data_IF_013031009742
#
_entry.id   IF_013031009742
#
_cell.length_a   1.000
_cell.length_b   1.000
_cell.length_c   1.000
_cell.angle_alpha   90.00
_cell.angle_beta   90.00
_cell.angle_gamma   90.00
#
_symmetry.space_group_name_H-M   'P 1'
#
loop_
_entity.id
_entity.type
_entity.pdbx_description
1 polymer ?
#
# COMPACT_ATOMS: atom_id res chain seq x y z
N UNK A 1 -28.05 17.60 -86.50
CA UNK A 1 -26.89 17.56 -85.10
C UNK A 1 -27.49 17.73 -83.83
N UNK A 2 -27.83 16.53 -83.16
CA UNK A 2 -28.67 16.58 -82.00
C UNK A 2 -27.57 16.11 -80.65
N UNK A 3 -27.85 17.62 -79.84
CA UNK A 3 -27.67 18.20 -78.57
C UNK A 3 -28.19 16.72 -77.41
N UNK A 4 -27.28 16.03 -76.78
CA UNK A 4 -27.83 15.41 -75.35
C UNK A 4 -27.67 16.28 -74.29
N UNK A 5 -28.54 16.52 -73.73
CA UNK A 5 -28.95 17.36 -72.89
C UNK A 5 -28.50 15.98 -71.42
N UNK A 6 -27.34 16.23 -70.80
CA UNK A 6 -27.00 15.65 -69.45
C UNK A 6 -27.46 16.19 -68.31
N UNK A 7 -28.21 15.44 -67.84
CA UNK A 7 -29.08 15.55 -66.28
C UNK A 7 -28.11 15.81 -65.32
N UNK A 8 -27.96 16.87 -64.62
CA UNK A 8 -27.22 16.84 -63.48
C UNK A 8 -27.27 16.28 -62.53
N UNK A 9 -26.25 15.52 -61.48
CA UNK A 9 -25.56 14.54 -60.39
C UNK A 9 -26.95 14.92 -59.29
N UNK A 10 -28.28 14.40 -58.82
CA UNK A 10 -28.94 14.16 -57.78
C UNK A 10 -27.79 14.12 -56.50
N UNK A 11 -27.71 15.30 -55.75
CA UNK A 11 -26.92 15.28 -54.51
C UNK A 11 -27.40 14.86 -53.96
N UNK A 12 -27.62 13.16 -53.14
CA UNK A 12 -28.37 12.26 -52.34
C UNK A 12 -28.02 13.18 -51.01
N UNK A 13 -29.37 13.70 -50.33
CA UNK A 13 -29.81 14.08 -49.09
C UNK A 13 -29.09 12.73 -48.14
N UNK A 14 -27.88 12.78 -47.35
CA UNK A 14 -27.74 12.22 -46.43
C UNK A 14 -28.90 12.40 -45.15
N UNK A 15 -29.98 11.96 -45.33
CA UNK A 15 -30.69 11.88 -43.97
C UNK A 15 -29.55 11.83 -42.58
N UNK A 16 -29.78 12.41 -41.89
CA UNK A 16 -29.01 12.73 -40.57
C UNK A 16 -30.46 11.86 -39.66
N UNK A 17 -30.36 11.14 -39.22
CA UNK A 17 -31.12 10.35 -38.43
C UNK A 17 -30.76 11.42 -36.66
N UNK A 18 -31.25 11.77 -36.15
CA UNK A 18 -31.65 12.92 -35.29
C UNK A 18 -31.59 11.39 -34.01
N UNK A 19 -31.13 11.79 -33.09
CA UNK A 19 -31.12 10.87 -32.03
C UNK A 19 -32.17 10.97 -31.28
N UNK A 20 -32.61 9.75 -31.00
CA UNK A 20 -34.21 9.44 -29.83
C UNK A 20 -33.67 9.69 -28.81
N UNK A 21 -34.95 10.52 -27.74
CA UNK A 21 -34.89 10.40 -26.46
C UNK A 21 -34.70 9.26 -25.51
N UNK A 22 -35.34 8.31 -25.89
CA UNK A 22 -34.93 7.04 -25.19
C UNK A 22 -33.13 6.48 -25.40
N UNK A 23 -32.75 6.80 -26.25
CA UNK A 23 -31.33 6.58 -26.56
C UNK A 23 -30.63 7.77 -25.72
N UNK A 24 -31.29 8.50 -25.87
CA UNK A 24 -30.01 9.79 -24.98
C UNK A 24 -30.49 9.40 -23.27
N UNK A 25 -31.59 9.14 -22.65
CA UNK A 25 -31.78 8.35 -21.42
C UNK A 25 -31.18 7.24 -21.26
N UNK A 26 -31.18 5.92 -22.06
CA UNK A 26 -29.89 4.37 -22.36
C UNK A 26 -28.86 5.41 -21.95
N UNK A 27 -27.86 5.92 -23.04
CA UNK A 27 -26.92 6.49 -22.38
C UNK A 27 -26.35 7.12 -21.56
N UNK A 28 -27.53 7.91 -21.04
CA UNK A 28 -27.18 8.41 -19.31
C UNK A 28 -27.44 7.35 -18.18
N UNK A 29 -28.22 6.59 -18.60
CA UNK A 29 -27.99 5.20 -17.79
C UNK A 29 -26.88 4.86 -17.40
N UNK A 30 -26.50 4.30 -18.76
CA UNK A 30 -24.87 3.73 -18.73
C UNK A 30 -24.01 4.15 -18.35
N UNK A 31 -23.39 5.53 -18.55
CA UNK A 31 -22.37 6.69 -18.20
C UNK A 31 -22.45 6.38 -16.46
N UNK A 32 -23.94 6.69 -15.88
CA UNK A 32 -23.90 7.15 -14.46
C UNK A 32 -23.13 5.77 -14.03
N UNK A 33 -23.94 4.23 -14.44
CA UNK A 33 -23.39 3.03 -13.78
C UNK A 33 -21.81 2.94 -13.87
N UNK A 34 -21.11 3.51 -15.18
CA UNK A 34 -20.00 3.57 -15.50
C UNK A 34 -19.45 4.35 -14.77
N UNK A 35 -19.53 5.46 -14.31
CA UNK A 35 -18.94 6.49 -13.34
C UNK A 35 -19.24 5.56 -11.53
N UNK A 36 -19.93 5.48 -11.32
CA UNK A 36 -20.31 4.64 -10.02
C UNK A 36 -19.12 3.27 -9.88
N UNK A 37 -19.02 2.26 -11.37
CA UNK A 37 -18.12 1.80 -10.94
C UNK A 37 -17.04 2.02 -10.99
N UNK A 38 -16.29 2.92 -11.64
CA UNK A 38 -15.00 3.83 -11.53
C UNK A 38 -14.82 3.89 -10.64
N UNK A 39 -15.81 4.87 -9.97
CA UNK A 39 -15.35 5.14 -8.42
C UNK A 39 -15.07 4.64 -7.00
N UNK A 40 -15.63 3.39 -7.54
CA UNK A 40 -15.47 2.51 -6.41
C UNK A 40 -14.38 1.66 -6.71
N UNK A 41 -13.59 1.36 -7.87
CA UNK A 41 -12.49 1.10 -7.76
C UNK A 41 -11.51 1.73 -7.62
N UNK A 42 -11.77 3.17 -8.15
CA UNK A 42 -10.47 3.77 -7.34
C UNK A 42 -10.48 3.84 -5.77
N UNK A 43 -11.01 4.09 -5.16
CA UNK A 43 -11.64 3.90 -3.82
C UNK A 43 -10.63 2.49 -3.16
N UNK A 44 -10.87 1.60 -3.49
CA UNK A 44 -10.32 -0.09 -3.51
C UNK A 44 -8.80 0.40 -3.87
N UNK A 45 -8.47 0.85 -4.55
CA UNK A 45 -7.01 0.99 -4.85
C UNK A 45 -6.02 1.84 -4.53
N UNK A 46 -7.03 2.84 -4.36
CA UNK A 46 -6.11 3.80 -2.68
C UNK A 46 -5.96 3.44 -2.00
N UNK A 47 -6.70 2.84 -1.10
CA UNK A 47 -6.73 1.92 0.10
C UNK A 47 -5.62 0.90 0.25
N UNK A 48 -5.50 0.05 -0.70
CA UNK A 48 -4.91 -1.16 -1.15
C UNK A 48 -3.07 -0.84 -1.04
N UNK A 49 -3.12 0.43 -1.82
CA UNK A 49 -2.19 1.00 -1.55
C UNK A 49 -1.24 1.80 -0.50
N UNK A 50 -1.92 2.07 0.32
CA UNK A 50 -2.15 2.90 1.55
C UNK A 50 -1.61 1.71 2.65
N UNK A 51 -1.98 0.50 2.12
CA UNK A 51 -1.88 -0.65 3.23
C UNK A 51 -0.16 -1.42 2.94
N UNK A 52 -0.31 -1.69 1.39
CA UNK A 52 1.02 -2.23 1.30
C UNK A 52 2.07 -0.98 1.68
N UNK A 53 2.19 0.39 1.37
CA UNK A 53 3.29 0.78 1.91
C UNK A 53 3.25 0.96 3.61
N UNK A 54 2.28 1.07 3.92
CA UNK A 54 2.82 0.73 5.53
C UNK A 54 3.10 -0.66 5.95
N UNK A 55 2.38 -1.53 5.10
CA UNK A 55 3.40 -3.09 5.41
C UNK A 55 4.98 -3.14 5.01
N UNK A 56 5.03 -2.60 3.93
CA UNK A 56 6.65 -1.68 3.95
C UNK A 56 7.04 -1.04 4.48
N UNK A 57 6.54 0.04 4.94
CA UNK A 57 7.79 0.92 6.23
C UNK A 57 7.19 -0.27 7.65
N UNK A 58 6.60 -0.93 8.24
CA UNK A 58 6.66 -1.82 8.86
C UNK A 58 7.71 -2.52 9.11
N UNK A 59 8.23 -3.26 7.97
CA UNK A 59 8.82 -4.76 7.59
C UNK A 59 10.10 -3.62 7.67
N UNK A 60 10.48 -2.48 6.99
CA UNK A 60 11.38 -1.50 7.34
C UNK A 60 12.01 -1.37 8.55
N UNK A 61 11.70 -0.49 9.32
CA UNK A 61 11.51 -0.49 10.71
C UNK A 61 12.00 -1.68 11.72
N UNK A 62 11.45 -2.87 11.47
CA UNK A 62 11.47 -4.53 12.37
C UNK A 62 13.05 -4.87 11.14
N UNK A 63 13.45 -4.31 9.91
CA UNK A 63 14.33 -4.53 9.68
C UNK A 63 15.87 -3.71 10.12
N UNK A 64 15.59 -2.57 10.46
CA UNK A 64 16.20 -1.95 11.00
C UNK A 64 16.51 -2.15 12.28
N UNK A 65 15.52 -2.58 13.17
CA UNK A 65 15.80 -3.18 14.90
C UNK A 65 17.15 -4.05 14.47
N UNK A 66 16.70 -4.90 13.87
CA UNK A 66 17.59 -5.92 13.78
C UNK A 66 18.68 -5.93 13.30
N UNK A 67 18.88 -4.76 12.46
CA UNK A 67 20.44 -4.28 12.06
C UNK A 67 21.20 -3.47 13.38
N UNK A 68 20.45 -2.96 13.94
CA UNK A 68 21.14 -2.07 14.91
C UNK A 68 21.53 -2.96 15.55
N UNK A 69 20.76 -4.32 16.19
CA UNK A 69 20.72 -5.60 17.16
C UNK A 69 22.24 -6.37 16.88
N UNK A 70 22.27 -6.40 15.11
CA UNK A 70 23.19 -7.32 15.17
C UNK A 70 24.98 -6.44 15.27
N UNK A 71 24.52 -5.19 15.30
CA UNK A 71 25.77 -4.00 14.71
C UNK A 71 25.96 -3.94 16.69
N UNK A 72 25.45 -3.77 17.70
CA UNK A 72 25.68 -3.90 19.26
C UNK A 72 26.30 -5.24 19.25
N UNK A 73 26.18 -6.17 18.89
CA UNK A 73 26.77 -7.69 19.02
C UNK A 73 25.67 -8.60 19.91
N UNK A 74 25.80 -9.96 19.95
CA UNK A 74 25.23 -10.77 20.91
C UNK A 74 25.26 -10.41 22.40
N UNK A 75 25.83 -9.98 23.01
CA UNK A 75 26.05 -9.44 24.02
C UNK A 75 25.10 -8.53 24.53
N UNK A 76 24.98 -7.71 23.59
CA UNK A 76 24.33 -6.43 23.67
C UNK A 76 22.97 -6.22 23.37
N UNK A 77 22.77 -7.48 22.66
CA UNK A 77 21.31 -7.38 21.87
C UNK A 77 19.77 -6.82 22.64
N UNK A 78 18.87 -5.79 22.40
CA UNK A 78 18.31 -5.56 23.37
C UNK A 78 18.51 -4.52 23.97
N UNK A 79 19.80 -3.86 24.69
CA UNK A 79 20.61 -3.25 25.12
C UNK A 79 20.75 -1.95 25.18
N UNK A 80 21.07 -0.89 25.26
CA UNK A 80 21.91 -0.03 25.22
C UNK A 80 23.28 0.04 25.52
N UNK A 81 24.83 -0.26 24.56
CA UNK A 81 25.78 -0.51 24.95
C UNK A 81 26.67 0.50 25.75
N UNK A 82 27.42 0.21 26.56
CA UNK A 82 28.00 1.29 27.12
C UNK A 82 29.16 2.39 26.19
N UNK A 83 28.90 3.79 26.17
CA UNK A 83 29.37 4.40 25.31
C UNK A 83 29.22 4.43 23.86
N UNK A 84 28.10 3.30 23.58
CA UNK A 84 27.27 3.26 22.57
C UNK A 84 26.15 3.48 22.44
N UNK A 85 25.34 3.37 20.90
CA UNK A 85 23.89 3.79 20.83
C UNK A 85 23.57 2.28 20.38
N UNK A 86 21.96 2.29 20.50
CA UNK A 86 21.41 1.07 20.05
C UNK A 86 19.47 1.58 20.36
N UNK A 87 19.34 2.30 18.96
CA UNK A 87 18.00 2.93 18.84
C UNK A 87 16.89 1.92 19.24
N UNK A 88 16.92 0.02 19.07
CA UNK A 88 16.22 -0.66 19.34
C UNK A 88 16.57 -1.51 20.81
N UNK A 89 16.02 -1.19 21.22
CA UNK A 89 16.24 -1.93 22.91
C UNK A 89 14.82 -2.73 23.48
N UNK A 90 14.75 -3.74 24.03
CA UNK A 90 13.82 -4.47 24.70
C UNK A 90 12.47 -3.22 25.08
N UNK A 91 11.63 -4.23 24.71
CA UNK A 91 10.23 -3.39 25.18
C UNK A 91 9.59 -3.14 23.90
N UNK A 92 8.98 -1.91 23.99
CA UNK A 92 7.56 -0.51 23.22
C UNK A 92 8.47 0.15 23.17
N UNK A 93 8.37 1.01 21.85
CA UNK A 93 8.64 2.38 21.17
C UNK A 93 8.21 2.88 20.06
N UNK A 94 8.54 3.77 19.81
CA UNK A 94 7.18 4.23 18.60
C UNK A 94 7.96 4.96 17.79
N UNK A 95 7.70 4.66 16.77
CA UNK A 95 8.90 5.33 15.24
C UNK A 95 7.46 6.38 14.51
N UNK A 96 7.42 7.16 13.96
CA UNK A 96 7.01 7.81 13.00
C UNK A 96 6.96 8.33 11.63
N UNK A 97 6.97 7.53 10.81
CA UNK A 97 7.11 7.49 9.89
C UNK A 97 5.98 7.87 8.39
N UNK A 98 6.30 9.27 7.22
CA UNK A 98 4.53 8.89 6.39
C UNK A 98 3.84 9.93 7.18
N UNK A 99 4.17 10.11 8.12
CA UNK A 99 2.50 10.41 8.90
C UNK A 99 1.68 9.47 9.92
N UNK A 100 2.32 8.38 9.98
CA UNK A 100 1.52 7.18 10.68
C UNK A 100 2.75 6.78 11.69
N UNK A 101 2.12 6.76 12.91
CA UNK A 101 2.85 5.87 14.24
C UNK A 101 2.73 4.76 14.02
N UNK A 102 3.92 4.28 14.16
CA UNK A 102 4.23 2.42 14.01
C UNK A 102 4.56 2.41 15.55
N UNK A 103 4.01 1.24 16.19
CA UNK A 103 4.47 1.23 17.55
C UNK A 103 5.16 -0.41 17.09
N UNK A 104 6.58 -0.21 17.61
CA UNK A 104 7.44 -1.17 17.71
C UNK A 104 7.68 -2.04 19.06
N UNK A 105 7.55 -3.26 18.74
CA UNK A 105 8.23 -4.30 20.59
C UNK A 105 9.00 -5.35 19.89
N UNK A 106 10.04 -5.34 20.84
CA UNK A 106 11.79 -6.16 20.61
C UNK A 106 11.19 -6.59 22.12
N UNK A 107 11.31 -8.17 21.75
CA UNK A 107 10.98 -9.33 22.78
C UNK A 107 12.34 -10.41 21.99
N UNK A 108 13.55 -10.53 23.47
CA UNK A 108 14.45 -11.72 23.24
C UNK A 108 13.95 -12.66 24.19
N UNK A 109 14.12 -13.49 23.17
CA UNK A 109 14.49 -15.30 24.11
C UNK A 109 15.54 -16.00 23.87
N UNK A 110 16.45 -15.86 25.24
CA UNK A 110 17.56 -16.74 25.17
C UNK A 110 17.50 -17.78 25.99
N UNK A 111 16.47 -18.49 26.22
CA UNK A 111 16.25 -20.04 26.54
C UNK A 111 16.99 -20.97 26.32
N UNK A 112 17.73 -20.72 25.29
CA UNK A 112 18.72 -21.50 24.81
C UNK A 112 19.93 -21.24 24.73
N UNK A 113 21.22 -22.26 25.61
CA UNK A 113 22.71 -21.69 25.77
C UNK A 113 23.34 -21.34 24.26
N UNK A 114 23.67 -20.08 24.34
CA UNK A 114 24.60 -19.22 23.14
C UNK A 114 23.62 -19.39 22.01
N UNK A 115 22.06 -18.93 22.43
CA UNK A 115 21.60 -18.18 21.04
C UNK A 115 20.59 -17.43 21.66
N UNK A 116 19.94 -16.52 21.23
CA UNK A 116 19.33 -15.60 21.26
C UNK A 116 17.93 -15.54 20.23
N UNK A 117 16.74 -15.86 20.27
CA UNK A 117 15.89 -15.12 19.34
C UNK A 117 15.31 -14.01 19.68
N UNK A 118 15.72 -13.03 18.77
CA UNK A 118 14.89 -11.36 18.71
C UNK A 118 13.50 -11.74 17.75
N UNK A 119 12.66 -11.52 18.50
CA UNK A 119 11.35 -11.01 17.93
C UNK A 119 10.52 -9.53 17.63
N UNK A 120 11.00 -8.72 16.67
CA UNK A 120 10.21 -7.39 16.41
C UNK A 120 8.70 -7.36 15.87
N UNK A 121 7.96 -7.32 16.73
CA UNK A 121 6.40 -6.89 16.74
C UNK A 121 6.03 -5.65 16.21
N UNK A 122 5.54 -4.71 14.82
CA UNK A 122 5.37 -3.51 14.65
C UNK A 122 3.73 -3.33 14.49
N UNK A 123 3.23 -2.47 14.83
CA UNK A 123 1.76 -2.20 15.33
C UNK A 123 1.39 -1.11 14.79
N UNK A 124 0.49 -0.85 13.68
CA UNK A 124 -0.06 0.43 13.22
C UNK A 124 -1.46 0.49 13.05
N UNK A 125 -2.39 1.53 13.40
CA UNK A 125 -3.64 2.31 13.00
C UNK A 125 -3.82 2.39 11.74
N UNK A 126 -4.80 1.77 10.74
CA UNK A 126 -5.05 2.47 9.70
C UNK A 126 -6.93 2.61 9.72
N UNK A 127 -6.55 3.86 10.27
CA UNK A 127 -8.44 4.67 11.06
C UNK A 127 -9.46 3.51 11.34
N UNK A 128 -10.25 3.79 10.30
CA UNK A 128 -11.38 2.98 10.45
C UNK A 128 -11.16 1.85 10.59
N UNK A 129 -10.00 1.20 9.95
CA UNK A 129 -9.83 -0.07 9.60
C UNK A 129 -9.23 -0.87 10.72
N UNK A 130 -8.83 -0.56 12.04
CA UNK A 130 -8.18 -1.29 13.22
C UNK A 130 -7.09 -0.86 13.19
N UNK A 131 -6.18 -1.62 14.14
CA UNK A 131 -5.04 -2.03 13.98
C UNK A 131 -4.46 -3.09 13.35
N UNK A 132 -3.68 -2.96 12.74
CA UNK A 132 -3.06 -3.80 11.85
C UNK A 132 -1.32 -4.17 12.50
N UNK A 133 -1.16 -5.22 12.28
CA UNK A 133 0.65 -5.51 13.15
C UNK A 133 1.14 -6.26 11.89
N UNK A 134 2.63 -6.71 11.90
CA UNK A 134 3.27 -7.36 11.70
C UNK A 134 4.75 -8.15 12.59
N UNK A 135 5.03 -9.59 12.62
CA UNK A 135 6.06 -9.85 13.41
C UNK A 135 7.48 -10.35 12.71
N UNK A 136 8.71 -9.96 13.04
CA UNK A 136 9.64 -10.67 12.44
C UNK A 136 10.21 -11.52 13.16
N UNK A 137 11.15 -12.45 13.13
CA UNK A 137 12.33 -13.23 13.85
C UNK A 137 12.97 -13.41 13.22
N UNK A 138 14.30 -13.43 13.86
CA UNK A 138 15.90 -13.78 13.71
C UNK A 138 16.62 -14.01 15.08
N UNK A 139 17.45 -14.86 14.48
CA UNK A 139 18.04 -15.55 15.25
C UNK A 139 19.84 -15.01 15.71
N UNK A 140 20.17 -15.20 16.69
CA UNK A 140 21.84 -14.32 16.79
C UNK A 140 22.31 -15.60 17.57
N UNK A 141 23.38 -15.82 17.26
CA UNK A 141 24.72 -17.24 17.84
C UNK A 141 25.61 -16.17 18.72
N UNK A 142 26.00 -16.99 20.15
CA UNK A 142 27.14 -16.20 20.34
C UNK A 142 28.00 -16.52 19.64
N UNK A 143 29.49 -15.57 19.11
CA UNK A 143 30.44 -16.38 18.13
C UNK A 143 31.45 -16.20 19.12
#
# INVERSE_FOLDING_TARGET
MSMRTVPPPVLGIRQQTGFTLIEIFIAMLLLAIGLLGTAALTTGVVRGNIESRNLTTGTAIAQTCFEENRRVGYTNAGTVPTGGTNNCVTGTSTVTSGGVSFTRVLAIDASVSNVKTLSVTVSWSEGTIGTKSLTLKTVMAAS
#
